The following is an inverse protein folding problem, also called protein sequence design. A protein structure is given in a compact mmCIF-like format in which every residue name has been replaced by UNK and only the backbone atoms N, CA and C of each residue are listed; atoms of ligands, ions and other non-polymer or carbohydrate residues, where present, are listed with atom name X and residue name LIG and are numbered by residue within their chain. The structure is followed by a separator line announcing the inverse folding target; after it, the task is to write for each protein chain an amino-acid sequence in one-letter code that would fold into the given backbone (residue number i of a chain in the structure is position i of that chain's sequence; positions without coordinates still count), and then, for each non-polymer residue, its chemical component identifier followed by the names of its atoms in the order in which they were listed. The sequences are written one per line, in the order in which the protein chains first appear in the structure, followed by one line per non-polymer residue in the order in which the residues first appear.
data_IF_675790909023
#
_entry.id   IF_675790909023
#
_cell.length_a   1.000
_cell.length_b   1.000
_cell.length_c   1.000
_cell.angle_alpha   90.00
_cell.angle_beta   90.00
_cell.angle_gamma   90.00
#
_symmetry.space_group_name_H-M   'P 1'
#
loop_
_entity.id
_entity.type
_entity.pdbx_description
1 polymer ?
#
# COMPACT_ATOMS: atom_id res chain seq x y z
N UNK A 1 29.44 37.89 7.29
CA UNK A 1 28.21 37.75 8.12
C UNK A 1 28.69 36.60 8.67
N UNK A 2 28.58 35.73 9.97
CA UNK A 2 28.54 34.81 10.28
C UNK A 2 27.21 34.55 11.13
N UNK A 3 26.31 33.47 10.63
CA UNK A 3 24.92 33.52 11.19
C UNK A 3 24.98 32.37 12.43
N UNK A 4 25.26 32.76 13.59
CA UNK A 4 24.77 31.95 14.82
C UNK A 4 23.70 31.02 14.69
N UNK A 5 23.84 29.92 14.93
CA UNK A 5 22.52 28.92 15.10
C UNK A 5 22.53 28.91 16.88
N UNK A 6 21.10 29.12 17.17
CA UNK A 6 20.99 29.28 18.67
C UNK A 6 21.15 27.75 19.35
N UNK A 7 21.37 27.08 20.52
CA UNK A 7 22.14 26.20 21.22
C UNK A 7 20.63 25.55 21.64
N UNK A 8 20.72 23.99 21.57
CA UNK A 8 19.72 23.24 22.04
C UNK A 8 18.92 23.44 22.92
N UNK A 9 18.18 23.73 23.63
CA UNK A 9 17.33 23.63 24.74
C UNK A 9 17.28 22.04 25.47
N UNK A 10 17.65 21.91 26.64
CA UNK A 10 17.53 20.50 27.75
C UNK A 10 16.21 19.93 27.37
N UNK A 11 16.06 18.64 26.53
CA UNK A 11 14.73 17.74 26.90
C UNK A 11 14.69 17.37 28.33
N UNK A 12 13.66 17.51 28.98
CA UNK A 12 13.13 16.79 30.35
C UNK A 12 13.83 15.39 30.42
N UNK A 13 14.46 14.80 31.12
CA UNK A 13 14.29 13.01 30.87
C UNK A 13 12.83 12.72 32.03
N UNK A 14 12.50 11.46 31.46
CA UNK A 14 11.81 10.57 32.24
C UNK A 14 10.43 10.75 32.56
N UNK A 15 9.72 10.41 31.52
CA UNK A 15 7.77 9.80 31.94
C UNK A 15 8.70 8.17 31.61
N UNK A 16 8.26 7.35 32.26
CA UNK A 16 7.96 6.20 32.11
C UNK A 16 7.16 5.68 31.01
N UNK A 17 7.72 4.51 30.45
CA UNK A 17 6.61 4.40 28.80
C UNK A 17 6.17 3.35 29.42
N UNK A 18 4.50 3.33 29.79
CA UNK A 18 4.06 2.15 30.02
C UNK A 18 4.33 0.70 29.16
N UNK A 19 4.73 -0.04 29.59
CA UNK A 19 5.23 -1.42 28.85
C UNK A 19 3.84 -2.13 28.53
N UNK A 20 4.24 -2.70 26.74
CA UNK A 20 3.09 -3.34 26.64
C UNK A 20 2.45 -4.15 27.23
N UNK A 21 3.04 -5.07 28.81
CA UNK A 21 2.72 -5.82 29.63
C UNK A 21 1.26 -5.30 30.85
N UNK A 22 0.90 -4.22 30.94
CA UNK A 22 0.03 -3.15 32.09
C UNK A 22 -0.99 -3.44 31.56
N UNK A 23 -1.36 -3.32 29.87
CA UNK A 23 -2.65 -3.53 29.34
C UNK A 23 -3.56 -4.95 29.40
N UNK A 24 -3.24 -6.01 30.11
CA UNK A 24 -3.61 -7.31 30.29
C UNK A 24 -3.93 -7.66 31.00
N UNK A 25 -3.99 -6.70 32.22
CA UNK A 25 -4.00 -7.62 34.17
C UNK A 25 -5.52 -6.62 34.52
N UNK A 26 -5.80 -6.07 33.86
CA UNK A 26 -7.67 -5.48 34.29
C UNK A 26 -8.99 -5.77 34.05
N UNK A 27 -9.19 -7.08 34.17
CA UNK A 27 -10.87 -7.94 33.53
C UNK A 27 -10.68 -9.31 34.09
N UNK A 28 -10.74 -9.45 35.23
CA UNK A 28 -10.90 -10.82 36.03
C UNK A 28 -11.18 -10.60 37.56
N UNK A 29 -12.89 -10.45 37.45
CA UNK A 29 -13.39 -10.75 39.33
C UNK A 29 -15.15 -9.92 38.92
N UNK A 30 -15.44 -10.86 39.39
CA UNK A 30 -16.65 -11.35 39.74
C UNK A 30 -17.65 -11.22 38.50
N UNK A 31 -18.39 -12.82 38.49
CA UNK A 31 -19.43 -13.03 39.71
C UNK A 31 -19.96 -14.55 39.55
N UNK A 32 -20.06 -15.91 40.32
CA UNK A 32 -20.43 -16.82 40.06
C UNK A 32 -22.03 -17.06 40.43
N UNK A 33 -22.93 -17.45 39.14
CA UNK A 33 -24.43 -18.02 39.51
C UNK A 33 -25.09 -17.88 38.01
N UNK A 34 -24.93 -19.45 37.67
CA UNK A 34 -26.60 -19.97 37.45
C UNK A 34 -27.24 -19.40 35.76
N UNK A 35 -26.87 -20.77 35.67
CA UNK A 35 -27.76 -21.21 33.70
C UNK A 35 -26.92 -21.37 33.04
N UNK A 36 -26.67 -23.10 32.84
CA UNK A 36 -25.91 -23.53 31.10
C UNK A 36 -27.26 -23.05 30.60
N UNK A 37 -27.42 -22.16 29.69
CA UNK A 37 -28.18 -22.28 28.52
C UNK A 37 -27.47 -22.20 27.42
N UNK A 38 -27.43 -23.30 26.12
CA UNK A 38 -26.01 -23.23 25.29
C UNK A 38 -26.15 -22.26 24.40
N UNK A 39 -24.99 -21.95 24.83
CA UNK A 39 -24.04 -20.84 23.36
C UNK A 39 -23.66 -21.67 22.33
N UNK A 40 -25.48 -21.71 21.35
CA UNK A 40 -24.87 -22.18 19.80
C UNK A 40 -23.92 -20.73 19.49
N UNK A 41 -22.58 -20.88 19.28
CA UNK A 41 -21.43 -20.00 18.80
C UNK A 41 -21.84 -19.44 17.65
N UNK A 42 -22.30 -18.10 17.84
CA UNK A 42 -22.30 -17.05 16.54
C UNK A 42 -20.94 -17.09 16.27
N UNK A 43 -20.82 -18.42 15.06
CA UNK A 43 -20.14 -17.67 13.85
C UNK A 43 -20.12 -16.33 13.21
N UNK A 44 -19.33 -15.00 13.77
CA UNK A 44 -19.50 -14.02 13.50
C UNK A 44 -19.22 -13.98 12.01
N UNK A 45 -19.81 -13.92 11.26
CA UNK A 45 -19.61 -14.12 9.88
C UNK A 45 -18.37 -12.77 9.25
N UNK A 46 -17.29 -12.89 9.11
CA UNK A 46 -16.14 -12.28 9.32
C UNK A 46 -16.52 -11.81 7.98
N UNK A 47 -16.72 -10.45 8.02
CA UNK A 47 -16.77 -9.41 7.32
C UNK A 47 -16.30 -9.51 6.27
N UNK A 48 -15.90 -9.77 5.07
CA UNK A 48 -15.09 -9.08 4.04
C UNK A 48 -14.29 -7.83 4.16
N UNK A 49 -13.14 -7.49 3.94
CA UNK A 49 -13.06 -6.18 3.46
C UNK A 49 -13.94 -5.31 2.85
N UNK A 50 -14.07 -4.15 3.25
CA UNK A 50 -14.65 -2.97 2.61
C UNK A 50 -14.19 -2.34 2.04
N UNK A 51 -13.95 -1.86 0.46
CA UNK A 51 -13.08 -1.01 0.32
C UNK A 51 -13.79 -0.12 -0.66
N UNK A 52 -13.65 1.09 0.05
CA UNK A 52 -14.58 2.52 -0.68
C UNK A 52 -13.26 3.67 -1.26
N UNK A 53 -13.68 3.54 -2.70
CA UNK A 53 -12.86 4.44 -3.81
C UNK A 53 -13.65 5.71 -3.94
N UNK A 54 -13.04 6.63 -3.11
CA UNK A 54 -14.10 7.90 -3.49
C UNK A 54 -12.87 9.68 -3.96
N UNK A 55 -13.28 10.39 -4.35
CA UNK A 55 -13.27 11.93 -4.62
C UNK A 55 -13.93 12.71 -3.72
N UNK A 56 -13.64 13.50 -2.74
CA UNK A 56 -14.44 14.67 -1.99
C UNK A 56 -14.99 15.41 -2.91
N UNK A 57 -15.93 15.76 -2.13
CA UNK A 57 -16.49 17.23 -2.61
C UNK A 57 -15.80 18.36 -2.95
N UNK A 58 -15.22 19.33 -3.50
CA UNK A 58 -14.03 20.38 -3.79
C UNK A 58 -13.12 19.83 -4.29
N UNK A 59 -12.66 18.53 -4.41
CA UNK A 59 -11.43 17.87 -5.01
C UNK A 59 -11.97 17.93 -6.65
N UNK A 60 -10.63 17.13 -7.33
CA UNK A 60 -10.73 17.28 -8.61
C UNK A 60 -11.34 15.64 -8.62
N UNK A 61 -11.83 15.27 -10.26
CA UNK A 61 -12.11 13.70 -10.39
C UNK A 61 -10.81 13.33 -11.45
N UNK A 62 -9.78 13.04 -11.16
CA UNK A 62 -9.21 12.51 -11.93
C UNK A 62 -9.35 11.18 -12.76
N UNK A 63 -9.32 11.00 -13.88
CA UNK A 63 -9.41 9.26 -14.37
C UNK A 63 -8.57 8.59 -14.07
N UNK A 64 -7.41 8.49 -13.91
CA UNK A 64 -6.04 7.54 -13.23
C UNK A 64 -6.32 6.91 -12.32
N UNK A 65 -6.68 7.56 -11.04
CA UNK A 65 -6.56 7.12 -9.63
C UNK A 65 -8.34 8.15 -9.20
N UNK A 66 -8.10 7.61 -7.65
CA UNK A 66 -9.02 8.11 -6.31
C UNK A 66 -7.90 9.03 -5.87
N UNK A 67 -8.62 10.17 -5.04
CA UNK A 67 -8.05 10.82 -4.03
C UNK A 67 -7.69 10.04 -2.48
N UNK A 68 -8.92 8.68 -2.61
CA UNK A 68 -9.31 8.29 -1.21
C UNK A 68 -9.82 6.95 -1.47
N UNK A 69 -9.01 5.74 -0.62
CA UNK A 69 -9.45 4.50 -0.79
C UNK A 69 -9.39 4.13 1.01
N UNK A 70 -10.60 3.60 1.34
CA UNK A 70 -10.06 3.60 2.53
C UNK A 70 -10.79 2.14 2.67
N UNK A 71 -10.42 1.18 3.44
CA UNK A 71 -10.54 -0.20 4.05
C UNK A 71 -10.95 0.14 5.62
N UNK A 72 -11.71 -1.00 5.21
CA UNK A 72 -12.12 -1.45 6.97
C UNK A 72 -12.66 -2.83 7.14
N UNK A 73 -12.80 -3.57 7.82
CA UNK A 73 -13.45 -4.96 8.58
C UNK A 73 -12.02 -5.70 8.37
N UNK A 74 -12.03 -6.85 8.73
CA UNK A 74 -11.05 -7.73 8.46
C UNK A 74 -10.43 -8.19 7.20
N UNK A 75 -9.04 -7.82 6.88
CA UNK A 75 -8.04 -8.17 6.07
C UNK A 75 -6.77 -8.64 5.85
N UNK A 76 -6.10 -9.42 4.85
CA UNK A 76 -4.30 -9.28 5.04
C UNK A 76 -4.17 -7.74 4.08
N UNK A 77 -3.25 -6.88 4.64
CA UNK A 77 -2.69 -5.89 4.05
C UNK A 77 -1.09 -6.78 3.47
N UNK A 78 -1.07 -6.34 1.72
CA UNK A 78 0.40 -6.73 1.30
C UNK A 78 0.82 -6.12 0.73
N UNK A 79 2.63 -5.98 1.02
CA UNK A 79 3.65 -4.91 1.10
C UNK A 79 3.95 -5.33 -0.15
N UNK A 80 3.86 -4.87 -1.36
CA UNK A 80 5.26 -5.33 -2.30
C UNK A 80 6.19 -4.42 -1.96
N UNK A 81 7.76 -4.75 -2.03
CA UNK A 81 8.84 -3.89 -2.66
C UNK A 81 8.84 -3.30 -3.82
N UNK A 82 9.65 -2.41 -4.17
CA UNK A 82 9.30 -1.53 -5.33
C UNK A 82 9.97 -2.63 -6.09
N UNK A 83 9.57 -2.64 -7.51
CA UNK A 83 9.54 -3.53 -8.64
C UNK A 83 10.22 -2.85 -10.11
N UNK A 84 11.09 -2.94 -10.23
CA UNK A 84 11.78 -2.84 -11.42
C UNK A 84 12.04 -3.35 -13.00
N UNK A 85 11.71 -2.79 -14.07
CA UNK A 85 12.36 -3.43 -14.96
C UNK A 85 12.89 -4.97 -15.43
N UNK A 86 13.35 -5.46 -14.58
CA UNK A 86 14.28 -6.63 -14.51
C UNK A 86 13.27 -7.91 -14.58
N UNK A 87 13.68 -9.03 -15.29
CA UNK A 87 13.32 -10.55 -15.46
C UNK A 87 13.78 -11.44 -14.34
N UNK A 88 12.61 -12.23 -14.51
CA UNK A 88 13.75 -13.75 -13.62
C UNK A 88 14.46 -13.82 -13.53
N UNK A 89 15.31 -13.67 -14.23
CA UNK A 89 17.02 -13.98 -14.91
C UNK A 89 18.34 -13.03 -15.00
N UNK A 90 17.18 -11.95 -13.89
CA UNK A 90 18.55 -10.64 -13.98
C UNK A 90 18.50 -9.62 -14.77
N UNK A 91 17.90 -9.82 -16.19
CA UNK A 91 18.19 -8.99 -17.45
C UNK A 91 17.19 -7.54 -16.88
N UNK A 92 18.20 -6.46 -17.93
CA UNK A 92 17.14 -5.62 -17.24
C UNK A 92 16.49 -5.56 -18.82
N UNK A 93 14.70 -5.03 -19.00
CA UNK A 93 14.59 -5.17 -20.03
C UNK A 93 14.38 -3.79 -21.13
N UNK A 94 14.66 -3.69 -22.46
CA UNK A 94 15.15 -2.76 -23.51
C UNK A 94 14.53 -1.08 -22.87
N UNK A 95 13.64 -0.66 -23.92
CA UNK A 95 13.12 0.71 -23.41
C UNK A 95 12.30 0.96 -21.97
N UNK A 96 11.93 2.03 -22.19
CA UNK A 96 10.99 2.34 -20.91
C UNK A 96 9.76 1.36 -21.45
N UNK A 97 9.06 1.56 -22.53
CA UNK A 97 8.00 0.65 -22.24
C UNK A 97 7.98 -0.55 -22.18
N UNK A 98 9.19 -1.02 -22.33
CA UNK A 98 9.54 -2.55 -21.90
C UNK A 98 9.89 -2.77 -20.32
N UNK A 99 10.41 -1.60 -19.78
CA UNK A 99 11.03 -1.44 -18.70
C UNK A 99 9.33 -1.78 -18.14
N UNK A 100 8.24 -0.57 -18.20
CA UNK A 100 7.71 -0.18 -17.70
C UNK A 100 6.04 -1.92 -17.63
N UNK A 101 6.17 -2.83 -18.54
CA UNK A 101 5.46 -4.10 -18.99
C UNK A 101 6.24 -5.02 -17.68
N UNK A 102 7.51 -5.10 -17.60
CA UNK A 102 7.91 -6.03 -16.91
C UNK A 102 8.22 -5.59 -15.31
N UNK A 103 7.46 -4.42 -15.61
CA UNK A 103 7.88 -4.05 -13.88
C UNK A 103 5.47 -4.61 -13.40
N UNK A 104 5.32 -3.92 -14.37
CA UNK A 104 3.65 -4.83 -14.17
C UNK A 104 3.36 -6.27 -13.81
N UNK A 105 4.12 -6.77 -14.85
CA UNK A 105 4.30 -8.35 -15.10
C UNK A 105 5.07 -8.74 -13.91
N UNK A 106 6.00 -8.32 -13.12
CA UNK A 106 6.70 -8.77 -12.13
C UNK A 106 5.61 -8.07 -10.77
N UNK A 107 4.77 -7.30 -10.68
CA UNK A 107 3.92 -6.77 -9.81
C UNK A 107 2.71 -8.24 -9.45
N UNK A 108 2.41 -8.31 -10.82
CA UNK A 108 1.09 -9.33 -11.17
C UNK A 108 1.65 -10.70 -10.75
N UNK A 109 2.80 -11.59 -11.27
CA UNK A 109 3.27 -12.29 -10.20
C UNK A 109 3.58 -12.00 -9.09
N UNK A 110 4.06 -10.94 -8.40
CA UNK A 110 4.02 -11.24 -6.30
C UNK A 110 2.72 -11.27 -6.06
N UNK A 111 1.69 -10.22 -6.68
CA UNK A 111 0.27 -10.33 -6.29
C UNK A 111 -0.22 -11.60 -6.75
N UNK A 112 -0.50 -12.47 -7.33
CA UNK A 112 -0.50 -13.75 -7.56
C UNK A 112 -0.05 -14.66 -6.57
N UNK A 113 1.25 -14.84 -6.13
CA UNK A 113 1.84 -15.34 -5.10
C UNK A 113 0.93 -15.53 -3.92
N UNK A 114 0.63 -14.67 -3.61
CA UNK A 114 -0.40 -14.40 -2.01
C UNK A 114 -1.64 -14.23 -2.24
N UNK A 115 -2.27 -14.84 -3.81
CA UNK A 115 -3.69 -15.17 -4.13
C UNK A 115 -4.28 -14.12 -4.56
N UNK A 116 -3.84 -12.87 -4.93
CA UNK A 116 -4.44 -11.91 -5.02
C UNK A 116 -4.06 -10.94 -6.59
N UNK A 117 -4.66 -9.82 -7.30
CA UNK A 117 -4.67 -9.43 -8.69
C UNK A 117 -4.61 -8.04 -8.19
N UNK A 118 -4.55 -7.10 -9.46
CA UNK A 118 -4.78 -5.84 -9.83
C UNK A 118 -5.74 -5.29 -8.86
N UNK A 119 -6.82 -5.93 -8.87
CA UNK A 119 -8.41 -5.71 -8.15
C UNK A 119 -7.68 -5.24 -7.09
N UNK A 120 -6.91 -5.82 -6.33
CA UNK A 120 -6.90 -6.01 -4.70
C UNK A 120 -5.83 -4.92 -4.82
N UNK A 121 -5.28 -4.18 -5.36
CA UNK A 121 -4.44 -2.72 -5.19
C UNK A 121 -5.06 -1.60 -4.79
N UNK A 122 -4.46 -0.93 -3.49
CA UNK A 122 -5.34 0.06 -3.15
C UNK A 122 -4.30 1.36 -2.80
N UNK A 123 -2.98 0.96 -3.31
CA UNK A 123 -2.10 2.31 -3.56
C UNK A 123 -0.91 2.02 -4.29
N UNK A 124 -0.63 2.55 -5.17
CA UNK A 124 0.69 2.61 -6.10
C UNK A 124 1.65 3.91 -5.54
N UNK A 125 2.96 3.65 -5.41
CA UNK A 125 4.10 4.60 -5.80
C UNK A 125 4.49 4.55 -6.55
N UNK A 126 5.35 5.11 -7.83
CA UNK A 126 5.61 5.15 -8.94
C UNK A 126 6.87 6.14 -9.40
N UNK A 127 8.02 5.38 -9.40
CA UNK A 127 9.40 6.65 -9.31
C UNK A 127 9.54 6.58 -10.79
N UNK A 128 9.47 7.73 -11.50
CA UNK A 128 10.25 7.43 -13.09
C UNK A 128 11.55 8.48 -12.77
N UNK A 129 12.61 7.92 -14.15
CA UNK A 129 13.60 9.17 -14.78
C UNK A 129 12.85 9.42 -15.91
N UNK A 130 13.42 11.01 -15.87
CA UNK A 130 13.11 11.66 -16.82
C UNK A 130 11.32 11.34 -17.42
N UNK A 131 10.27 12.60 -16.42
CA UNK A 131 8.98 12.22 -16.36
C UNK A 131 8.78 13.14 -17.67
N UNK A 132 8.77 13.76 -18.52
CA UNK A 132 9.08 14.21 -19.87
C UNK A 132 8.50 13.42 -20.59
N UNK A 133 9.77 12.41 -20.74
CA UNK A 133 10.00 11.62 -22.01
C UNK A 133 8.80 10.14 -21.85
N UNK A 134 9.00 10.06 -20.48
CA UNK A 134 8.11 8.78 -20.01
C UNK A 134 6.92 8.57 -19.59
N UNK A 135 6.74 9.40 -19.05
CA UNK A 135 5.16 9.68 -18.30
C UNK A 135 3.93 8.77 -19.33
N UNK A 136 3.98 9.89 -20.73
CA UNK A 136 3.03 8.92 -21.66
C UNK A 136 3.20 7.97 -21.26
N UNK A 137 4.29 6.63 -21.51
CA UNK A 137 4.22 5.22 -22.04
C UNK A 137 3.66 4.71 -20.37
N UNK A 138 4.43 5.33 -19.62
CA UNK A 138 3.83 4.79 -18.27
C UNK A 138 2.42 4.66 -18.11
N UNK A 139 1.56 5.87 -18.57
CA UNK A 139 -0.03 5.96 -18.21
C UNK A 139 -0.40 5.14 -19.18
N UNK A 140 0.15 4.57 -20.25
CA UNK A 140 -0.92 3.95 -21.31
C UNK A 140 -0.95 2.34 -21.08
N UNK A 141 0.75 1.75 -20.16
CA UNK A 141 0.77 0.35 -20.06
C UNK A 141 0.30 0.69 -18.41
N UNK A 142 0.52 1.17 -17.33
CA UNK A 142 -0.23 0.89 -16.70
C UNK A 142 -1.85 0.86 -16.93
N UNK A 143 -2.47 1.85 -17.46
CA UNK A 143 -3.92 1.69 -17.72
C UNK A 143 -4.64 0.33 -18.35
N UNK A 144 -3.87 -0.20 -18.94
CA UNK A 144 -4.16 -1.95 -19.37
C UNK A 144 -3.72 -3.00 -18.14
N UNK A 145 -3.55 -2.81 -17.34
CA UNK A 145 -4.05 -3.29 -15.65
C UNK A 145 -4.73 -3.02 -14.68
N UNK A 146 -5.26 -1.84 -15.57
CA UNK A 146 -6.28 -1.27 -14.06
C UNK A 146 -7.23 -1.01 -15.35
N UNK A 147 -8.36 -1.79 -15.79
CA UNK A 147 -9.68 -1.55 -16.90
C UNK A 147 -10.59 -0.86 -15.78
N UNK A 148 -10.77 -1.30 -14.73
CA UNK A 148 -11.97 -1.06 -14.36
C UNK A 148 -12.00 0.40 -13.68
N UNK A 149 -12.53 1.53 -14.13
CA UNK A 149 -12.18 2.97 -13.82
C UNK A 149 -13.14 3.68 -12.43
N UNK A 150 -14.04 2.30 -12.08
CA UNK A 150 -14.87 2.87 -10.58
C UNK A 150 -13.64 2.08 -9.51
N UNK A 151 -12.46 1.27 -9.78
CA UNK A 151 -11.35 0.46 -8.59
C UNK A 151 -10.35 1.13 -8.41
N UNK A 152 -10.12 2.04 -9.30
CA UNK A 152 -8.80 2.75 -8.98
C UNK A 152 -8.35 2.90 -7.76
N UNK A 153 -6.75 2.86 -7.53
CA UNK A 153 -6.02 2.76 -6.40
C UNK A 153 -5.89 3.78 -6.31
N UNK A 154 -5.74 4.46 -5.42
CA UNK A 154 -4.62 6.17 -4.99
C UNK A 154 -3.28 6.12 -5.45
N UNK A 155 -3.22 7.19 -6.24
CA UNK A 155 -1.13 6.70 -7.07
C UNK A 155 -0.96 8.45 -6.65
N UNK A 156 0.28 7.80 -6.50
CA UNK A 156 1.79 8.82 -6.70
C UNK A 156 2.48 8.40 -7.82
N UNK A 157 3.04 9.60 -8.36
CA UNK A 157 3.77 9.94 -9.40
C UNK A 157 5.08 10.97 -9.38
N UNK A 158 6.67 10.64 -8.82
CA UNK A 158 7.65 11.25 -9.09
C UNK A 158 8.23 10.53 -10.10
N UNK A 159 9.54 11.91 -10.24
CA UNK A 159 10.43 11.94 -10.65
C UNK A 159 11.62 11.87 -9.88
N UNK A 160 12.54 10.83 -10.23
CA UNK A 160 13.63 10.88 -9.58
C UNK A 160 14.84 11.05 -10.21
N UNK A 161 16.13 11.41 -10.22
CA UNK A 161 17.41 11.35 -10.90
C UNK A 161 17.85 10.42 -11.32
N UNK A 162 17.88 9.58 -10.51
CA UNK A 162 18.36 8.04 -10.45
C UNK A 162 17.55 6.97 -9.69
N UNK A 163 17.40 5.54 -9.74
CA UNK A 163 17.07 4.59 -9.47
C UNK A 163 18.79 3.92 -9.01
N UNK A 164 18.19 3.02 -7.87
CA UNK A 164 19.18 2.07 -7.40
C UNK A 164 20.39 1.61 -8.21
N UNK A 165 20.03 1.29 -9.88
CA UNK A 165 20.38 0.83 -10.83
C UNK A 165 20.50 2.02 -11.99
N UNK A 166 21.54 2.58 -12.70
CA UNK A 166 21.66 3.51 -13.50
C UNK A 166 20.88 3.46 -14.71
N UNK A 167 20.72 2.12 -15.23
CA UNK A 167 19.85 1.18 -16.42
C UNK A 167 18.45 1.42 -15.75
N UNK A 168 17.89 1.38 -14.63
CA UNK A 168 16.15 1.47 -14.23
C UNK A 168 15.85 2.65 -14.67
N UNK A 169 14.41 2.49 -15.11
CA UNK A 169 13.90 3.89 -16.02
C UNK A 169 12.73 4.06 -15.19
N UNK A 170 12.04 2.98 -14.35
CA UNK A 170 10.57 2.87 -13.69
C UNK A 170 10.76 2.19 -12.39
N UNK A 171 10.57 2.37 -11.29
CA UNK A 171 10.07 1.44 -10.16
C UNK A 171 8.80 1.88 -9.42
N UNK A 172 8.35 0.80 -9.35
CA UNK A 172 6.74 0.99 -8.73
C UNK A 172 6.64 0.41 -7.25
N UNK A 173 6.28 0.85 -6.16
CA UNK A 173 5.52 0.10 -5.42
C UNK A 173 4.19 -0.23 -5.19
N UNK A 174 3.60 -0.95 -4.45
CA UNK A 174 2.40 -1.63 -4.24
C UNK A 174 1.94 -1.91 -2.57
N UNK A 175 0.95 -1.46 -2.40
CA UNK A 175 0.14 -1.61 -1.06
C UNK A 175 -1.53 -2.34 -2.09
N UNK A 176 -1.80 -3.77 -1.38
CA UNK A 176 -2.82 -4.62 -1.75
C UNK A 176 -3.24 -5.00 -0.67
N UNK A 177 -4.93 -4.98 -0.81
CA UNK A 177 -5.84 -5.94 0.64
C UNK A 177 -6.44 -7.08 -0.06
N UNK A 178 -6.40 -8.18 0.76
CA UNK A 178 -6.53 -9.29 0.31
C UNK A 178 -7.69 -9.78 1.47
N UNK A 179 -8.60 -10.96 1.45
CA UNK A 179 -9.21 -11.75 2.63
C UNK A 179 -8.45 -12.08 3.82
N UNK A 180 -8.75 -12.16 5.07
CA UNK A 180 -8.43 -13.17 5.59
C UNK A 180 -7.90 -14.41 5.15
N UNK A 181 -6.80 -15.12 5.54
CA UNK A 181 -6.82 -16.91 5.41
C UNK A 181 -7.65 -17.81 5.58
N UNK A 182 -8.38 -18.57 5.35
CA UNK A 182 -9.49 -19.27 5.85
C UNK A 182 -8.92 -20.24 7.20
#
# INVERSE_FOLDING_TARGET
MTAEFPSASSVPADEPVASRRDFVAAAVTAAAGGAVAGAAGAAQAQGMANVRYSNPPGMSSPPTYHHVVEVTGPHRTIYLAGQTGVDATGKVAGDFRAQAVQVFENIKTALASVGGGFENVVKLTSYLTNMDANAPAYREVRASYFPNKAVLPASTLLQVPRLANAAYLLEVEVVAILPPRA
#
